data_IF_929880263329
#
_entry.id   IF_929880263329
#
_cell.length_a   1.000
_cell.length_b   1.000
_cell.length_c   1.000
_cell.angle_alpha   90.00
_cell.angle_beta   90.00
_cell.angle_gamma   90.00
#
_symmetry.space_group_name_H-M   'P 1'
#
loop_
_entity.id
_entity.type
_entity.pdbx_description
1 polymer ?
#
# COMPACT_ATOMS: atom_id res chain seq x y z
N UNK A 1 -10.27 -4.27 -13.96
CA UNK A 1 -9.47 -5.62 -13.87
C UNK A 1 -8.44 -5.27 -13.39
N UNK A 2 -8.13 -6.01 -11.92
CA UNK A 2 -6.71 -6.09 -11.34
C UNK A 2 -5.00 -5.89 -12.54
N UNK A 3 -5.79 -6.88 -13.39
CA UNK A 3 -4.86 -7.43 -14.01
C UNK A 3 -4.32 -6.66 -15.21
N UNK A 4 -5.19 -5.66 -15.89
CA UNK A 4 -5.27 -4.66 -16.89
C UNK A 4 -4.00 -2.74 -15.66
N UNK A 5 -4.14 -2.73 -14.54
CA UNK A 5 -4.09 -2.12 -13.95
C UNK A 5 -2.10 -2.29 -14.01
N UNK A 6 -2.17 -3.25 -13.37
CA UNK A 6 -0.60 -3.94 -13.34
C UNK A 6 0.20 -4.22 -14.85
N UNK A 7 -0.55 -4.36 -15.52
CA UNK A 7 -0.10 -4.88 -17.34
C UNK A 7 0.61 -2.74 -17.65
N UNK A 8 -0.06 -2.21 -17.18
CA UNK A 8 0.01 -0.78 -17.67
C UNK A 8 1.29 -0.37 -16.74
N UNK A 9 1.60 -0.64 -15.72
CA UNK A 9 2.18 -0.82 -14.60
C UNK A 9 3.41 -1.21 -15.22
N UNK A 10 3.64 -2.65 -15.34
CA UNK A 10 5.08 -3.20 -16.14
C UNK A 10 5.28 -2.90 -17.33
N UNK A 11 4.48 -2.22 -18.26
CA UNK A 11 4.68 -1.98 -19.71
C UNK A 11 5.16 -0.36 -19.65
N UNK A 12 4.78 0.42 -18.97
CA UNK A 12 6.12 1.41 -18.63
C UNK A 12 6.84 1.19 -18.13
N UNK A 13 7.29 0.45 -17.47
CA UNK A 13 8.51 0.05 -16.65
C UNK A 13 8.89 -0.81 -17.86
N UNK A 14 9.25 -2.01 -18.34
CA UNK A 14 9.98 -3.01 -19.43
C UNK A 14 10.24 -1.63 -20.36
N UNK A 15 9.56 -0.51 -20.73
CA UNK A 15 9.82 0.29 -21.36
C UNK A 15 11.77 1.39 -21.40
N UNK A 16 11.70 0.84 -19.88
CA UNK A 16 12.92 1.14 -18.93
C UNK A 16 14.22 0.65 -18.23
N UNK A 17 13.56 -0.73 -18.86
CA UNK A 17 14.69 -1.92 -18.63
C UNK A 17 15.08 -2.46 -17.08
N UNK A 18 13.95 -1.91 -15.99
CA UNK A 18 14.44 -2.39 -14.84
C UNK A 18 13.44 -3.25 -14.42
N UNK A 19 14.35 -3.99 -13.39
CA UNK A 19 14.06 -5.15 -13.08
C UNK A 19 13.33 -5.09 -11.73
N UNK A 20 12.20 -5.89 -11.43
CA UNK A 20 11.11 -5.42 -10.42
C UNK A 20 11.34 -6.53 -9.50
N UNK A 21 10.95 -6.31 -8.41
CA UNK A 21 11.20 -7.23 -7.01
C UNK A 21 9.53 -7.79 -6.93
N UNK A 22 9.18 -9.28 -6.94
CA UNK A 22 7.94 -9.45 -6.51
C UNK A 22 6.92 -8.49 -5.28
N UNK A 23 5.75 -8.99 -5.34
CA UNK A 23 5.01 -8.53 -4.55
C UNK A 23 5.15 -8.93 -3.16
N UNK A 24 4.91 -8.16 -2.09
CA UNK A 24 5.05 -8.42 -1.09
C UNK A 24 3.77 -8.43 -0.04
N UNK A 25 3.32 -9.08 0.98
CA UNK A 25 2.34 -8.71 1.50
C UNK A 25 2.52 -8.69 3.60
N UNK A 26 1.63 -8.64 4.46
CA UNK A 26 2.31 -8.35 5.85
C UNK A 26 3.32 -9.23 6.20
N UNK A 27 3.17 -10.98 6.05
CA UNK A 27 3.94 -12.19 6.13
C UNK A 27 4.31 -12.85 5.52
N UNK A 28 4.50 -12.53 3.72
CA UNK A 28 5.22 -13.01 2.48
C UNK A 28 6.16 -11.74 1.67
N UNK A 29 6.89 -12.32 1.04
CA UNK A 29 7.73 -11.52 0.39
C UNK A 29 7.56 -12.69 -0.99
N UNK A 30 7.99 -11.68 -2.24
CA UNK A 30 8.20 -12.40 -3.28
C UNK A 30 7.27 -13.16 -4.18
N UNK A 31 5.98 -12.58 -3.94
CA UNK A 31 4.74 -13.53 -4.46
C UNK A 31 4.42 -12.93 -6.29
N UNK A 32 4.13 -14.02 -6.77
CA UNK A 32 3.73 -13.34 -8.19
C UNK A 32 2.66 -12.37 -8.59
N UNK A 33 2.89 -11.86 -9.19
CA UNK A 33 1.63 -11.09 -9.94
C UNK A 33 0.63 -12.09 -10.08
N UNK A 34 0.37 -13.24 -10.96
CA UNK A 34 -0.76 -14.10 -11.09
C UNK A 34 -1.67 -14.37 -9.54
N UNK A 35 -0.70 -14.62 -8.57
CA UNK A 35 -1.45 -14.72 -7.31
C UNK A 35 -1.71 -13.62 -7.01
N UNK A 36 -1.26 -12.76 -6.68
CA UNK A 36 -1.96 -11.28 -6.13
C UNK A 36 -3.54 -11.02 -7.03
N UNK A 37 -3.25 -11.35 -8.57
CA UNK A 37 -4.30 -10.90 -9.26
C UNK A 37 -5.31 -11.79 -8.55
N UNK A 38 -5.28 -13.15 -8.80
CA UNK A 38 -6.03 -14.58 -8.07
C UNK A 38 -6.55 -14.43 -6.84
N UNK A 39 -5.87 -13.34 -5.92
CA UNK A 39 -6.59 -13.05 -4.27
C UNK A 39 -7.21 -11.69 -4.23
N UNK A 40 -6.86 -11.27 -5.12
CA UNK A 40 -7.47 -9.45 -4.98
C UNK A 40 -8.83 -9.94 -5.79
N UNK A 41 -8.79 -10.45 -7.24
CA UNK A 41 -10.19 -10.16 -7.66
C UNK A 41 -11.26 -11.71 -7.28
N UNK A 42 -10.66 -12.30 -6.44
CA UNK A 42 -11.31 -13.62 -5.84
C UNK A 42 -11.80 -12.81 -4.07
N UNK A 43 -11.63 -11.67 -3.88
CA UNK A 43 -12.00 -11.37 -2.39
C UNK A 43 -13.09 -10.15 -2.89
N UNK A 44 -13.89 -10.17 -4.24
CA UNK A 44 -15.25 -9.07 -4.38
C UNK A 44 -16.33 -9.52 -4.35
N UNK A 45 -16.70 -10.82 -3.80
CA UNK A 45 -17.98 -10.52 -2.80
C UNK A 45 -18.62 -9.78 -2.84
N UNK A 46 -19.72 -9.81 -3.11
CA UNK A 46 -21.10 -8.54 -2.99
C UNK A 46 -20.81 -7.24 -3.54
N UNK A 47 -19.80 -7.22 -3.54
CA UNK A 47 -19.41 -6.25 -5.07
C UNK A 47 -19.92 -5.80 -6.43
N UNK A 48 -20.79 -4.88 -6.46
CA UNK A 48 -21.35 -4.69 -7.99
C UNK A 48 -20.03 -4.26 -9.07
N UNK A 49 -20.63 -4.57 -9.73
CA UNK A 49 -19.75 -4.46 -10.87
C UNK A 49 -19.13 -2.85 -11.04
N UNK A 50 -19.81 -1.89 -10.90
CA UNK A 50 -19.38 -0.51 -10.45
C UNK A 50 -18.20 -0.28 -9.47
N UNK A 51 -18.62 -1.26 -8.45
CA UNK A 51 -17.57 -0.93 -6.92
C UNK A 51 -16.52 -0.85 -7.51
N UNK A 52 -15.32 -0.15 -6.91
CA UNK A 52 -14.08 -0.20 -6.54
C UNK A 52 -13.73 -1.80 -6.03
N UNK A 53 -12.79 -2.68 -6.84
CA UNK A 53 -12.35 -4.00 -6.65
C UNK A 53 -11.42 -3.55 -5.35
N UNK A 54 -9.99 -2.45 -5.79
CA UNK A 54 -9.07 -2.82 -4.92
C UNK A 54 -9.11 -0.77 -5.16
N UNK A 55 -7.92 -0.59 -4.13
CA UNK A 55 -7.58 0.72 -3.72
C UNK A 55 -6.06 0.99 -4.53
N UNK A 56 -5.19 1.80 -5.54
CA UNK A 56 -3.69 2.28 -5.43
C UNK A 56 -3.77 2.74 -4.07
N UNK A 57 -2.48 3.28 -3.63
CA UNK A 57 -1.67 3.79 -3.23
C UNK A 57 -0.46 3.84 -3.16
N UNK A 58 0.04 4.86 -2.90
CA UNK A 58 1.55 5.21 -3.84
C UNK A 58 2.39 5.76 -2.08
N UNK A 59 3.56 4.93 -1.57
CA UNK A 59 4.10 5.94 -0.48
C UNK A 59 5.33 5.92 -1.10
N UNK A 60 5.88 7.38 -1.20
CA UNK A 60 7.16 7.99 -1.35
C UNK A 60 7.74 8.90 -0.61
N UNK A 61 8.47 7.75 0.13
CA UNK A 61 9.55 8.58 0.77
C UNK A 61 10.36 9.74 0.30
N UNK A 62 10.57 11.08 1.13
CA UNK A 62 11.84 11.76 0.79
C UNK A 62 12.90 11.18 0.53
N UNK A 63 13.73 11.92 -0.14
CA UNK A 63 15.29 11.48 -0.53
C UNK A 63 15.65 11.27 1.04
N UNK A 64 15.73 11.94 2.09
CA UNK A 64 15.92 12.41 3.47
C UNK A 64 15.77 10.93 4.28
N UNK A 65 14.15 10.44 3.85
CA UNK A 65 13.99 9.23 4.58
C UNK A 65 14.33 8.43 3.93
N UNK A 66 14.80 7.87 2.87
CA UNK A 66 15.47 7.19 2.09
C UNK A 66 17.19 6.58 2.71
N UNK A 67 17.99 7.62 2.73
CA UNK A 67 18.74 7.80 3.32
C UNK A 67 18.90 7.22 4.85
N UNK A 68 17.60 7.74 5.40
CA UNK A 68 17.74 6.97 6.97
C UNK A 68 17.36 5.42 6.55
N UNK A 69 16.93 4.72 5.65
CA UNK A 69 16.11 3.83 5.30
C UNK A 69 17.13 2.34 4.92
N UNK A 70 18.00 3.21 4.55
CA UNK A 70 19.84 2.90 3.96
C UNK A 70 20.48 2.80 2.95
N UNK A 71 21.69 2.55 2.98
CA UNK A 71 22.72 3.11 1.93
C UNK A 71 22.77 1.85 0.44
N UNK A 72 22.08 0.94 0.47
CA UNK A 72 21.90 0.29 -0.53
C UNK A 72 20.45 -0.04 -0.93
N UNK A 73 20.11 -0.21 -2.35
CA UNK A 73 18.56 -0.59 -2.73
C UNK A 73 18.02 -1.41 -1.89
N UNK A 74 18.86 -2.59 -1.50
CA UNK A 74 18.62 -3.70 -0.76
C UNK A 74 17.97 -3.31 0.39
N UNK A 75 18.73 -2.74 1.21
CA UNK A 75 18.68 -2.13 2.65
C UNK A 75 17.20 -1.49 2.72
N UNK A 76 17.30 -0.32 1.48
CA UNK A 76 16.19 0.61 1.55
C UNK A 76 14.93 -0.47 1.53
N UNK A 77 14.49 -1.33 0.72
CA UNK A 77 14.13 -2.07 0.27
C UNK A 77 13.24 -3.13 1.31
N UNK A 78 13.86 -3.25 2.19
CA UNK A 78 13.73 -4.36 3.32
C UNK A 78 13.46 -3.34 4.46
N UNK A 79 14.08 -2.02 4.56
CA UNK A 79 13.34 -1.14 5.66
C UNK A 79 12.04 -0.69 5.02
N UNK A 80 11.68 -0.42 3.74
CA UNK A 80 10.41 -0.05 3.12
C UNK A 80 9.35 -0.67 3.54
N UNK A 81 9.78 -2.38 3.36
CA UNK A 81 8.68 -3.34 3.61
C UNK A 81 8.27 -3.19 5.13
N UNK A 82 9.55 -3.14 5.97
CA UNK A 82 9.46 -2.80 7.40
C UNK A 82 8.48 -2.11 7.70
N UNK A 83 8.74 -0.75 7.07
CA UNK A 83 8.12 0.26 7.49
C UNK A 83 6.69 0.50 7.21
N UNK A 84 5.88 -0.37 5.76
CA UNK A 84 5.24 -0.30 5.36
C UNK A 84 4.19 -1.70 6.41
N UNK A 85 4.65 -2.95 7.08
CA UNK A 85 3.87 -3.71 7.56
C UNK A 85 3.82 -3.04 9.17
N UNK A 86 4.86 -2.26 9.86
CA UNK A 86 4.98 -2.03 11.45
C UNK A 86 4.41 -0.93 11.60
N UNK A 87 4.04 -0.02 10.28
CA UNK A 87 3.92 1.52 10.97
C UNK A 87 2.43 1.50 9.28
N UNK A 88 2.74 1.77 7.76
CA UNK A 88 1.68 1.75 7.70
C UNK A 88 0.70 1.58 7.39
N UNK A 89 0.52 0.08 7.32
CA UNK A 89 -0.89 -0.99 7.12
C UNK A 89 -1.49 -1.06 8.52
N UNK A 90 -0.86 -0.66 9.53
CA UNK A 90 -1.29 -0.65 11.11
C UNK A 90 -2.41 1.02 11.15
N UNK A 91 -2.00 1.74 10.63
CA UNK A 91 -2.43 3.49 10.82
C UNK A 91 -3.51 2.64 9.58
N UNK A 92 -3.23 2.95 8.65
CA UNK A 92 -4.54 2.14 7.35
C UNK A 92 -5.77 2.01 7.88
N UNK A 93 -4.95 0.69 8.43
CA UNK A 93 -6.43 -0.20 9.32
C UNK A 93 -7.22 0.49 10.23
N UNK A 94 -6.30 1.33 11.62
CA UNK A 94 -7.08 1.90 12.41
C UNK A 94 -8.05 3.06 11.83
N UNK A 95 -7.18 3.74 10.93
CA UNK A 95 -8.07 5.14 10.16
C UNK A 95 -9.51 4.46 9.87
N UNK A 96 -10.12 3.25 9.87
CA UNK A 96 -11.22 3.33 9.40
C UNK A 96 -11.97 3.31 10.24
N UNK A 97 -11.71 3.45 11.65
CA UNK A 97 -12.50 3.07 12.69
C UNK A 97 -13.46 2.43 13.04
N UNK A 98 -12.90 0.74 12.99
CA UNK A 98 -13.88 -0.50 12.13
C UNK A 98 -13.58 -1.40 13.58
N UNK A 99 -12.24 -0.98 14.10
CA UNK A 99 -12.29 -2.41 15.08
C UNK A 99 -10.98 -3.02 13.91
N UNK A 100 -10.23 -2.37 13.65
CA UNK A 100 -9.37 -3.26 11.99
C UNK A 100 -8.11 -3.08 12.47
N UNK A 101 -7.30 -4.27 12.47
CA UNK A 101 -5.55 -4.33 12.20
C UNK A 101 -4.88 -4.63 11.25
N UNK A 102 -3.73 -4.57 11.51
CA UNK A 102 -2.97 -4.70 9.72
C UNK A 102 -3.44 -5.99 9.53
N UNK A 103 -3.69 -7.41 10.05
CA UNK A 103 -4.19 -8.57 9.51
C UNK A 103 -5.14 -8.56 8.86
N UNK A 104 -6.09 -7.86 9.03
CA UNK A 104 -7.87 -7.38 8.43
C UNK A 104 -7.38 -6.69 7.12
N UNK A 105 -6.42 -6.39 6.64
CA UNK A 105 -6.21 -5.45 5.43
C UNK A 105 -4.88 -6.34 4.48
N UNK A 106 -5.83 -6.87 3.14
CA UNK A 106 -5.68 -7.64 2.65
C UNK A 106 -5.36 -6.57 1.64
N UNK A 107 -3.79 -6.78 1.70
CA UNK A 107 -2.84 -5.59 0.78
C UNK A 107 -1.93 -6.24 0.07
N UNK A 108 -1.28 -5.66 -1.05
CA UNK A 108 0.09 -6.57 -1.61
C UNK A 108 0.60 -5.66 -2.22
N UNK A 109 1.92 -4.89 -1.75
CA UNK A 109 2.62 -4.44 -2.00
C UNK A 109 4.04 -4.75 -3.14
N UNK A 110 4.45 -3.86 -3.95
CA UNK A 110 5.82 -3.64 -4.83
C UNK A 110 6.28 -2.77 -5.04
N UNK A 111 7.89 -2.68 -4.91
CA UNK A 111 8.79 -1.94 -4.16
C UNK A 111 9.46 -1.38 -6.02
N UNK A 112 9.68 0.04 -5.86
CA UNK A 112 10.48 0.27 -7.17
C UNK A 112 11.15 1.43 -6.81
N UNK A 113 12.22 1.27 -7.79
CA UNK A 113 13.48 1.97 -7.81
C UNK A 113 13.37 2.81 -9.15
N UNK A 114 13.28 4.33 -9.17
CA UNK A 114 13.43 4.52 -10.71
C UNK A 114 14.57 4.65 -11.06
N UNK A 115 15.21 4.41 -12.40
CA UNK A 115 16.32 4.72 -12.70
C UNK A 115 16.67 5.91 -13.33
N UNK A 116 16.66 7.50 -12.98
CA UNK A 116 17.24 8.43 -13.24
C UNK A 116 18.80 8.72 -14.17
N UNK A 117 18.47 8.94 -15.20
CA UNK A 117 19.76 9.19 -16.10
C UNK A 117 20.38 10.19 -15.55
N UNK A 118 20.35 11.02 -14.78
CA UNK A 118 20.92 12.34 -14.00
C UNK A 118 21.80 12.06 -12.93
N UNK A 119 22.99 12.17 -12.41
CA UNK A 119 23.58 11.98 -11.20
C UNK A 119 23.21 11.86 -9.61
N UNK A 120 21.59 12.30 -9.23
CA UNK A 120 21.66 12.74 -7.98
C UNK A 120 19.67 11.65 -8.54
N UNK A 121 18.78 11.32 -7.59
CA UNK A 121 18.28 11.42 -6.56
C UNK A 121 17.86 10.02 -6.38
N UNK A 122 17.54 9.33 -5.33
CA UNK A 122 17.19 8.06 -4.85
C UNK A 122 15.53 8.18 -5.02
N UNK A 123 15.31 7.66 -5.12
CA UNK A 123 14.00 7.36 -5.91
C UNK A 123 13.45 6.03 -5.90
N UNK A 124 13.20 5.42 -4.38
CA UNK A 124 12.21 4.22 -4.43
C UNK A 124 10.90 5.02 -3.88
N UNK A 125 9.80 3.57 -4.34
CA UNK A 125 8.62 4.21 -4.14
C UNK A 125 7.89 2.56 -3.55
N UNK A 126 6.92 2.53 -3.25
CA UNK A 126 6.01 1.60 -3.08
C UNK A 126 4.76 1.44 -3.56
N UNK A 127 4.52 0.55 -4.48
CA UNK A 127 2.74 0.76 -4.97
C UNK A 127 2.10 -0.38 -3.84
N UNK A 128 1.14 -0.05 -3.07
CA UNK A 128 0.14 -0.78 -2.58
C UNK A 128 -1.09 -0.74 -3.49
N UNK A 129 -1.50 -2.12 -3.57
CA UNK A 129 -2.71 -2.85 -4.00
C UNK A 129 -3.64 -3.18 -2.27
N UNK A 130 -4.53 -2.12 -2.25
CA UNK A 130 -5.44 -2.33 -1.40
C UNK A 130 -7.12 -2.98 -1.84
N UNK A 131 -7.63 -4.38 -0.67
CA UNK A 131 -8.63 -4.80 -1.27
C UNK A 131 -9.66 -3.83 -0.69
N UNK A 132 -10.57 -4.00 -1.25
CA UNK A 132 -11.72 -3.07 -1.50
C UNK A 132 -12.86 -3.51 -0.19
N UNK A 133 -12.18 -4.92 0.21
CA UNK A 133 -12.67 -5.92 1.44
C UNK A 133 -11.66 -6.63 2.35
N UNK A 134 -12.43 -6.33 3.39
CA UNK A 134 -10.73 -7.20 4.57
C UNK A 134 -10.32 -8.33 4.22
N UNK A 135 -9.64 -9.10 4.69
CA UNK A 135 -9.04 -10.31 4.34
C UNK A 135 -10.02 -11.29 4.57
N UNK A 136 -11.26 -11.28 5.53
CA UNK A 136 -12.38 -12.08 5.56
C UNK A 136 -13.60 -11.69 4.81
N UNK A 137 -13.39 -10.85 3.77
CA UNK A 137 -14.16 -10.60 2.89
C UNK A 137 -15.62 -10.22 3.38
N UNK A 138 -15.48 -9.70 4.31
CA UNK A 138 -16.81 -9.35 5.41
C UNK A 138 -17.13 -7.57 5.26
N UNK A 139 -16.11 -7.30 6.01
CA UNK A 139 -16.18 -5.06 5.83
C UNK A 139 -15.97 -4.80 4.39
N UNK A 140 -16.57 -3.73 4.06
CA UNK A 140 -16.31 -3.18 2.88
C UNK A 140 -15.52 -1.53 3.28
N UNK A 141 -14.38 -1.45 3.18
CA UNK A 141 -12.76 -0.87 3.03
C UNK A 141 -12.76 0.41 2.24
N UNK A 142 -13.12 1.76 2.28
CA UNK A 142 -12.73 2.69 1.12
C UNK A 142 -11.96 3.46 1.69
N UNK A 143 -10.81 3.95 1.19
CA UNK A 143 -10.26 5.14 1.65
C UNK A 143 -10.82 6.92 1.04
N UNK A 144 -11.51 6.18 -0.59
CA UNK A 144 -12.53 7.41 -0.82
C UNK A 144 -13.62 7.84 -0.21
N UNK A 145 -14.16 7.49 1.12
CA UNK A 145 -15.28 7.91 1.26
C UNK A 145 -15.20 9.47 1.95
N UNK A 146 -16.38 9.37 1.90
CA UNK A 146 -16.83 11.54 2.55
C UNK A 146 -17.12 11.55 3.79
N UNK A 147 -17.05 10.65 4.68
CA UNK A 147 -17.35 10.37 5.89
C UNK A 147 -16.02 10.30 6.51
N UNK A 148 -15.59 11.68 7.06
CA UNK A 148 -14.52 11.47 8.38
C UNK A 148 -15.17 10.93 9.73
N UNK A 149 -14.93 10.12 10.39
CA UNK A 149 -15.35 9.88 11.65
C UNK A 149 -16.31 10.37 12.19
N UNK A 150 -17.61 9.98 11.10
CA UNK A 150 -19.33 9.76 11.45
C UNK A 150 -19.86 8.67 12.26
N UNK A 151 -20.42 9.25 13.75
CA UNK A 151 -20.51 8.38 14.90
C UNK A 151 -21.98 8.11 14.97
N UNK A 152 -22.45 9.19 14.32
CA UNK A 152 -23.91 9.09 13.81
C UNK A 152 -24.91 8.34 13.02
N UNK A 153 -25.90 7.60 12.97
CA UNK A 153 -26.38 6.98 11.80
C UNK A 153 -26.39 5.89 11.17
N UNK A 154 -26.49 4.87 9.99
CA UNK A 154 -26.11 3.75 10.06
C UNK A 154 -24.71 3.47 9.79
N UNK A 155 -23.83 4.54 9.18
CA UNK A 155 -22.31 4.04 8.81
C UNK A 155 -21.97 5.09 9.83
N UNK A 156 -21.60 4.00 10.57
CA UNK A 156 -20.07 4.31 11.53
C UNK A 156 -18.94 4.41 10.93
N UNK A 157 -17.92 5.31 11.02
CA UNK A 157 -16.59 4.97 10.74
C UNK A 157 -16.12 6.24 9.82
N UNK A 158 -14.72 6.22 9.06
CA UNK A 158 -14.82 7.05 7.95
C UNK A 158 -13.24 6.64 7.54
N UNK A 159 -12.22 7.29 6.60
CA UNK A 159 -11.14 7.02 6.31
C UNK A 159 -10.60 8.79 6.28
N UNK A 160 -9.50 8.94 7.04
CA UNK A 160 -9.49 10.86 7.17
C UNK A 160 -7.76 10.71 6.70
N UNK A 161 -7.63 10.96 5.46
CA UNK A 161 -6.58 10.40 4.96
C UNK A 161 -5.62 11.92 5.36
N UNK A 162 -5.60 12.66 5.82
CA UNK A 162 -4.70 14.15 6.35
C UNK A 162 -4.25 12.94 8.02
N UNK A 163 -4.79 12.94 8.46
CA UNK A 163 -4.60 11.83 9.59
C UNK A 163 -4.00 10.34 9.68
N UNK A 164 -4.11 9.82 8.29
CA UNK A 164 -3.27 8.59 7.70
C UNK A 164 -1.80 9.40 8.00
N UNK A 165 -1.58 10.38 6.75
CA UNK A 165 -0.17 10.89 6.68
C UNK A 165 0.52 11.11 7.90
N UNK A 166 0.07 12.00 8.85
CA UNK A 166 0.28 12.73 9.98
C UNK A 166 0.51 11.29 10.96
N UNK A 167 -0.35 10.06 11.08
CA UNK A 167 0.06 9.12 11.58
C UNK A 167 1.32 8.07 11.16
N UNK A 168 1.65 7.95 9.96
CA UNK A 168 2.88 7.77 8.90
C UNK A 168 3.92 8.50 9.03
N UNK A 169 3.80 9.46 9.27
CA UNK A 169 4.69 10.39 9.59
C UNK A 169 5.30 9.96 11.07
N UNK A 170 4.68 10.35 12.26
CA UNK A 170 5.43 10.06 13.20
C UNK A 170 5.68 8.71 13.54
N UNK A 171 4.90 7.72 12.88
CA UNK A 171 5.55 6.22 13.05
C UNK A 171 6.72 5.92 12.06
N UNK A 172 6.82 6.85 11.21
CA UNK A 172 8.43 6.40 10.45
C UNK A 172 9.25 7.31 11.68
N UNK A 173 9.13 8.38 11.94
CA UNK A 173 10.20 9.24 12.66
C UNK A 173 10.37 8.01 13.84
N UNK A 174 9.53 7.60 14.96
CA UNK A 174 10.04 6.59 15.94
C UNK A 174 10.83 5.20 15.30
N UNK A 175 10.27 4.55 13.78
CA UNK A 175 10.76 3.60 13.81
C UNK A 175 12.28 3.82 12.76
N UNK A 176 12.41 4.79 12.88
CA UNK A 176 13.87 5.45 12.45
C UNK A 176 14.97 5.75 12.88
N UNK A 177 14.27 6.50 14.04
CA UNK A 177 14.64 7.77 15.21
C UNK A 177 15.13 8.79 14.08
N UNK A 178 14.28 8.96 13.11
CA UNK A 178 15.00 10.46 12.63
C UNK A 178 14.70 11.64 12.87
#
# INVERSE_FOLDING_TARGET
>A
RLANYLEHEDMQRMEQGIYTEGFFNLNQDNLYKSQVIKDIDGNIGQLLKTDAKFYAVHVSPSEKELQTMGRTEQEQAEAMKRYIREVFIPEYAKNFNKELSAEDIKFYGKIHFDRSRSDNELNMHCHLIVSRKDQAGKKKLSPLTNHMNTKKGAIKGGFDRVNLFQQAEQGFDKLFNY
#
